data_IF_162843782857
#
_entry.id   IF_162843782857
#
_cell.length_a   1.000
_cell.length_b   1.000
_cell.length_c   1.000
_cell.angle_alpha   90.00
_cell.angle_beta   90.00
_cell.angle_gamma   90.00
#
_symmetry.space_group_name_H-M   'P 1'
#
loop_
_entity.id
_entity.type
_entity.pdbx_description
1 polymer ?
#
# COMPACT_ATOMS: atom_id res chain seq x y z
N UNK A 1 -63.05 -22.98 8.70
CA UNK A 1 -62.02 -22.76 7.33
C UNK A 1 -60.61 -23.54 7.14
N UNK A 2 -60.36 -23.70 6.71
CA UNK A 2 -59.30 -24.67 6.15
C UNK A 2 -57.98 -24.29 6.11
N UNK A 3 -56.95 -24.90 6.56
CA UNK A 3 -55.68 -24.99 7.24
C UNK A 3 -54.92 -24.12 5.85
N UNK A 4 -53.40 -24.17 5.87
CA UNK A 4 -52.93 -24.39 6.77
C UNK A 4 -51.29 -24.00 8.10
N UNK A 5 -50.75 -24.48 9.45
CA UNK A 5 -49.84 -24.35 9.52
C UNK A 5 -48.77 -24.82 8.66
N UNK A 6 -47.62 -24.68 8.16
CA UNK A 6 -46.36 -25.55 7.68
C UNK A 6 -45.50 -25.47 8.85
N UNK A 7 -45.31 -26.87 9.31
CA UNK A 7 -44.15 -27.59 10.58
C UNK A 7 -42.93 -28.13 9.07
N UNK A 8 -42.03 -27.45 9.56
CA UNK A 8 -40.45 -27.83 8.53
C UNK A 8 -39.93 -28.48 9.53
N UNK A 9 -39.70 -29.86 8.81
CA UNK A 9 -38.98 -31.02 9.89
C UNK A 9 -36.95 -30.84 9.07
N UNK A 10 -36.31 -30.64 10.30
CA UNK A 10 -35.13 -30.79 9.91
C UNK A 10 -34.55 -32.15 10.17
N UNK A 11 -34.42 -33.26 9.33
CA UNK A 11 -34.02 -34.12 9.01
C UNK A 11 -32.29 -34.52 9.10
N UNK A 12 -32.44 -34.86 10.54
CA UNK A 12 -31.01 -35.39 10.84
C UNK A 12 -30.18 -36.58 10.15
N UNK A 13 -29.47 -36.52 9.38
CA UNK A 13 -28.97 -38.12 8.72
C UNK A 13 -27.33 -37.76 9.39
N UNK A 14 -27.61 -38.97 10.46
CA UNK A 14 -26.17 -39.63 10.69
C UNK A 14 -25.18 -40.23 9.49
N UNK A 15 -23.65 -39.82 10.22
CA UNK A 15 -23.31 -40.65 9.14
C UNK A 15 -21.72 -40.24 10.11
N UNK A 16 -21.44 -41.23 11.22
CA UNK A 16 -20.42 -41.32 11.96
C UNK A 16 -18.88 -41.45 11.37
N UNK A 17 -18.22 -40.76 11.67
CA UNK A 17 -16.71 -41.70 10.99
C UNK A 17 -16.02 -41.56 12.40
N UNK A 18 -15.41 -42.17 12.97
CA UNK A 18 -14.98 -42.24 14.13
C UNK A 18 -13.42 -41.84 14.26
N UNK A 19 -13.05 -41.33 14.85
CA UNK A 19 -11.69 -41.03 15.12
C UNK A 19 -11.24 -41.11 16.56
N UNK A 20 -10.02 -42.15 17.17
CA UNK A 20 -10.20 -42.21 18.56
C UNK A 20 -9.66 -41.25 19.67
N UNK A 21 -10.29 -41.33 20.50
CA UNK A 21 -9.37 -41.01 21.59
C UNK A 21 -7.94 -41.66 21.92
N UNK A 22 -6.72 -40.39 22.25
CA UNK A 22 -5.78 -41.05 23.07
C UNK A 22 -5.71 -39.71 23.77
N UNK A 23 -5.84 -40.34 24.84
CA UNK A 23 -5.48 -39.42 25.98
C UNK A 23 -3.88 -38.77 25.86
N UNK A 24 -4.05 -37.64 26.98
CA UNK A 24 -3.10 -36.72 27.13
C UNK A 24 -1.83 -37.36 28.46
N UNK A 25 -1.47 -38.06 27.98
CA UNK A 25 -0.44 -38.42 29.24
C UNK A 25 0.55 -37.20 29.41
N UNK A 26 0.10 -37.01 30.58
CA UNK A 26 1.19 -36.18 31.35
C UNK A 26 2.73 -36.62 31.84
N UNK A 27 3.87 -36.88 31.24
CA UNK A 27 5.21 -37.08 32.08
C UNK A 27 6.25 -36.31 31.75
N UNK A 28 6.68 -35.56 32.66
CA UNK A 28 7.66 -35.51 33.17
C UNK A 28 8.82 -36.80 32.82
N UNK A 29 10.30 -36.37 32.92
CA UNK A 29 10.96 -37.00 33.35
C UNK A 29 12.64 -36.48 32.49
N UNK A 30 13.42 -35.83 33.06
CA UNK A 30 15.07 -36.08 33.73
C UNK A 30 15.27 -35.57 32.26
N UNK A 31 16.63 -34.99 32.32
CA UNK A 31 18.27 -34.98 32.10
C UNK A 31 18.77 -35.76 31.71
N UNK A 32 18.78 -36.66 30.38
CA UNK A 32 20.49 -37.54 30.55
C UNK A 32 21.17 -37.46 29.76
N UNK A 33 22.46 -37.54 30.52
CA UNK A 33 23.61 -36.94 30.29
C UNK A 33 24.01 -38.49 29.37
N UNK A 34 24.47 -37.69 27.89
CA UNK A 34 25.61 -38.74 26.72
C UNK A 34 26.49 -38.35 26.58
N UNK A 35 27.40 -39.07 27.05
CA UNK A 35 28.71 -39.35 26.97
C UNK A 35 28.85 -39.20 25.60
N UNK A 36 29.75 -38.42 24.58
CA UNK A 36 29.81 -38.46 23.43
C UNK A 36 31.32 -39.40 23.11
N UNK A 37 31.45 -40.79 23.04
CA UNK A 37 33.24 -40.82 22.45
C UNK A 37 33.31 -40.19 21.61
N UNK A 38 34.91 -40.15 21.33
CA UNK A 38 36.03 -39.15 20.73
C UNK A 38 35.89 -40.31 19.32
N UNK A 39 35.99 -39.19 18.19
CA UNK A 39 36.18 -39.86 17.09
C UNK A 39 36.54 -38.90 16.11
N UNK A 40 37.49 -38.67 15.67
CA UNK A 40 38.52 -37.93 14.25
C UNK A 40 37.99 -36.84 14.09
N UNK A 41 39.15 -36.34 14.22
CA UNK A 41 39.41 -34.76 13.91
C UNK A 41 39.01 -34.74 12.10
N UNK A 42 37.99 -34.05 11.21
CA UNK A 42 37.25 -33.90 10.28
C UNK A 42 38.48 -32.69 9.61
N UNK A 43 39.41 -33.30 8.75
CA UNK A 43 39.80 -31.52 8.25
C UNK A 43 39.07 -30.63 7.51
N UNK A 44 39.26 -29.18 7.49
CA UNK A 44 38.53 -28.17 7.61
C UNK A 44 38.34 -28.43 5.76
N UNK A 45 37.13 -28.02 4.82
CA UNK A 45 36.81 -28.04 3.56
C UNK A 45 37.59 -26.85 3.08
N UNK A 46 38.87 -27.24 1.82
CA UNK A 46 39.17 -25.98 1.39
C UNK A 46 38.77 -24.56 1.01
N UNK A 47 39.41 -23.55 0.97
CA UNK A 47 38.66 -22.34 1.32
C UNK A 47 37.97 -22.12 -0.06
N UNK A 48 36.82 -21.61 -0.18
CA UNK A 48 36.48 -20.97 -1.30
C UNK A 48 37.35 -20.47 -2.18
N UNK A 49 37.03 -20.31 -3.56
CA UNK A 49 38.07 -19.79 -4.82
C UNK A 49 37.89 -18.12 -4.39
N UNK A 50 38.72 -17.46 -4.52
CA UNK A 50 38.76 -15.88 -4.15
C UNK A 50 37.86 -15.40 -4.77
N UNK A 51 36.75 -14.28 -4.75
CA UNK A 51 35.69 -13.61 -5.52
C UNK A 51 36.34 -13.05 -6.43
N UNK A 52 35.92 -13.26 -7.93
CA UNK A 52 36.40 -12.40 -8.90
C UNK A 52 35.98 -10.69 -8.87
N UNK A 53 36.43 -9.99 -8.59
CA UNK A 53 36.29 -8.51 -8.52
C UNK A 53 35.41 -8.32 -9.99
N UNK A 54 34.04 -7.87 -9.48
CA UNK A 54 33.19 -7.33 -10.74
C UNK A 54 33.64 -6.52 -11.35
N UNK A 55 33.67 -6.84 -12.62
CA UNK A 55 33.97 -5.81 -13.63
C UNK A 55 33.26 -4.83 -14.05
N UNK A 56 33.06 -3.52 -13.77
CA UNK A 56 32.17 -2.51 -13.99
C UNK A 56 32.64 -1.46 -14.94
N UNK A 57 31.72 -0.92 -16.75
CA UNK A 57 32.28 -0.54 -17.15
C UNK A 57 32.53 1.22 -16.37
N UNK A 58 33.13 1.12 -16.63
CA UNK A 58 33.87 2.73 -16.33
C UNK A 58 33.91 3.51 -17.86
N UNK A 59 32.75 4.18 -18.32
CA UNK A 59 32.53 4.72 -19.26
C UNK A 59 33.04 5.87 -18.96
N UNK A 60 34.32 6.64 -18.95
CA UNK A 60 35.01 7.97 -19.25
C UNK A 60 34.56 8.90 -19.76
N UNK A 61 33.53 9.56 -19.69
CA UNK A 61 32.35 10.91 -19.83
C UNK A 61 31.10 11.09 -19.43
N UNK A 62 30.37 9.84 -18.51
CA UNK A 62 29.20 9.60 -17.92
C UNK A 62 29.13 10.30 -16.72
N UNK A 63 28.34 10.59 -16.11
CA UNK A 63 28.70 11.19 -14.23
C UNK A 63 27.64 10.19 -13.53
N UNK A 64 27.25 8.95 -14.52
CA UNK A 64 26.55 7.76 -13.82
C UNK A 64 27.31 6.32 -14.05
N UNK A 65 27.26 5.64 -12.96
CA UNK A 65 28.11 4.54 -12.97
C UNK A 65 27.02 3.42 -12.98
N UNK A 66 26.90 2.28 -13.99
CA UNK A 66 25.80 1.16 -13.97
C UNK A 66 26.49 0.10 -13.39
N UNK A 67 25.42 -1.01 -12.74
CA UNK A 67 25.99 -1.79 -12.06
C UNK A 67 24.93 -2.98 -12.55
N UNK A 68 25.37 -3.63 -13.65
CA UNK A 68 24.17 -4.66 -13.97
C UNK A 68 24.36 -5.75 -13.36
N UNK A 69 23.09 -6.62 -12.77
CA UNK A 69 23.16 -7.47 -11.98
C UNK A 69 24.01 -8.49 -12.47
N UNK A 70 23.69 -8.77 -13.33
CA UNK A 70 24.69 -10.12 -14.09
C UNK A 70 26.00 -9.86 -14.07
N UNK A 71 26.92 -8.99 -13.64
CA UNK A 71 27.90 -8.43 -13.37
C UNK A 71 28.33 -9.34 -11.81
N UNK A 72 27.13 -9.01 -11.31
CA UNK A 72 27.61 -9.11 -9.85
C UNK A 72 26.55 -11.27 -9.58
N UNK A 73 26.70 -11.72 -10.68
CA UNK A 73 26.11 -13.04 -10.78
C UNK A 73 24.98 -13.41 -10.88
N UNK A 74 24.16 -12.73 -11.37
CA UNK A 74 22.47 -13.00 -11.95
C UNK A 74 22.17 -13.75 -13.18
N UNK A 75 21.60 -15.14 -12.88
CA UNK A 75 21.39 -15.64 -13.85
C UNK A 75 20.67 -14.97 -15.03
N UNK A 76 19.12 -14.61 -14.60
CA UNK A 76 18.08 -14.52 -15.20
C UNK A 76 17.28 -15.58 -15.78
N UNK A 77 17.30 -16.53 -15.87
CA UNK A 77 16.34 -17.60 -15.90
C UNK A 77 15.20 -17.65 -15.75
N UNK A 78 14.49 -17.17 -14.75
CA UNK A 78 13.19 -17.39 -14.31
C UNK A 78 12.90 -18.10 -13.13
N UNK A 79 14.27 -18.80 -12.70
CA UNK A 79 13.99 -19.92 -11.65
C UNK A 79 15.36 -20.36 -10.77
N UNK A 80 16.54 -19.59 -11.53
CA UNK A 80 17.49 -19.49 -10.28
C UNK A 80 17.04 -18.52 -9.60
N UNK A 81 17.72 -18.40 -8.01
CA UNK A 81 17.74 -17.49 -7.07
C UNK A 81 18.76 -16.38 -7.36
N UNK A 82 18.35 -15.12 -7.99
CA UNK A 82 19.11 -14.10 -8.11
C UNK A 82 19.63 -12.90 -6.81
N UNK A 83 18.57 -13.20 -5.99
CA UNK A 83 18.82 -12.69 -4.64
C UNK A 83 20.11 -12.04 -4.35
N UNK A 84 21.42 -12.81 -4.22
CA UNK A 84 21.99 -12.59 -3.69
C UNK A 84 23.21 -11.92 -4.92
N UNK A 85 22.86 -11.74 -5.94
CA UNK A 85 24.10 -10.84 -7.25
C UNK A 85 22.44 -9.41 -6.96
N UNK A 86 21.94 -9.42 -7.18
CA UNK A 86 21.05 -7.78 -6.58
C UNK A 86 21.40 -7.39 -5.50
N UNK A 87 21.64 -8.27 -4.33
CA UNK A 87 21.86 -7.50 -3.11
C UNK A 87 23.56 -7.26 -3.21
N UNK A 88 24.33 -7.60 -3.66
CA UNK A 88 25.64 -7.47 -4.06
C UNK A 88 25.67 -6.32 -5.54
N UNK A 89 24.93 -5.91 -5.89
CA UNK A 89 24.83 -5.22 -6.80
C UNK A 89 24.44 -3.47 -6.53
N UNK A 90 23.30 -3.79 -5.55
CA UNK A 90 22.89 -2.72 -4.63
C UNK A 90 23.45 -1.99 -3.60
N UNK A 91 24.24 -2.78 -3.06
CA UNK A 91 25.20 -2.64 -1.69
C UNK A 91 26.25 -2.07 -2.50
N UNK A 92 27.14 -2.53 -3.63
CA UNK A 92 27.94 -1.71 -4.63
C UNK A 92 27.56 -0.38 -4.87
N UNK A 93 26.17 -0.22 -5.69
CA UNK A 93 25.94 0.99 -5.95
C UNK A 93 26.02 2.24 -5.01
N UNK A 94 25.12 1.48 -3.75
CA UNK A 94 24.81 2.19 -2.98
C UNK A 94 25.95 3.16 -2.12
N UNK A 95 27.61 2.33 -2.15
CA UNK A 95 28.46 2.84 -2.06
C UNK A 95 29.11 3.91 -3.03
N UNK A 96 28.80 3.82 -4.23
CA UNK A 96 29.28 4.88 -5.10
C UNK A 96 29.33 6.28 -4.90
N UNK A 97 30.44 6.49 -5.28
CA UNK A 97 30.42 7.95 -4.99
C UNK A 97 29.83 8.67 -5.80
N UNK A 98 29.69 8.72 -7.59
CA UNK A 98 28.63 9.38 -8.07
C UNK A 98 27.24 8.10 -8.11
N UNK A 99 26.80 9.16 -8.92
CA UNK A 99 25.19 8.05 -8.50
C UNK A 99 25.21 7.02 -9.67
N UNK A 100 24.62 6.27 -9.24
CA UNK A 100 24.59 4.54 -9.97
C UNK A 100 22.97 4.28 -10.16
N UNK A 101 23.43 3.27 -11.31
CA UNK A 101 22.20 3.19 -11.57
C UNK A 101 22.40 0.87 -11.85
N UNK A 102 21.32 0.45 -10.76
CA UNK A 102 21.03 -1.15 -10.84
C UNK A 102 20.62 -1.02 -11.92
N UNK A 103 20.75 -2.23 -13.09
CA UNK A 103 20.70 -2.49 -14.30
C UNK A 103 20.20 -4.16 -14.11
N UNK A 104 18.95 -4.12 -14.51
CA UNK A 104 18.04 -5.51 -14.75
C UNK A 104 18.37 -5.37 -15.99
N UNK A 105 19.00 -6.10 -17.00
CA UNK A 105 18.68 -6.89 -18.84
C UNK A 105 17.56 -6.85 -19.40
N UNK A 106 17.36 -6.43 -20.14
CA UNK A 106 15.89 -6.67 -21.05
C UNK A 106 16.72 -8.14 -21.71
N UNK A 107 15.17 -9.16 -21.62
CA UNK A 107 15.16 -10.51 -22.24
C UNK A 107 15.78 -11.58 -21.04
N UNK A 108 15.89 -11.24 -20.09
CA UNK A 108 16.09 -12.32 -18.84
C UNK A 108 14.79 -12.07 -17.90
N UNK A 109 14.66 -13.27 -17.04
CA UNK A 109 13.28 -13.30 -16.12
C UNK A 109 14.51 -13.40 -14.84
N UNK A 110 14.55 -12.37 -13.39
CA UNK A 110 15.20 -12.69 -12.37
C UNK A 110 14.16 -13.06 -11.46
N UNK A 111 14.36 -14.83 -11.07
CA UNK A 111 13.37 -14.93 -9.62
C UNK A 111 14.60 -14.21 -8.42
N UNK A 112 13.79 -13.91 -7.71
CA UNK A 112 13.97 -12.70 -6.52
C UNK A 112 13.45 -13.19 -5.41
N UNK A 113 13.99 -13.69 -3.90
CA UNK A 113 13.34 -13.89 -3.45
C UNK A 113 12.80 -12.54 -2.56
N UNK A 114 12.13 -12.69 -1.36
CA UNK A 114 11.68 -11.62 -0.48
C UNK A 114 12.88 -10.81 0.14
N UNK A 115 13.43 -9.49 -0.34
CA UNK A 115 14.83 -8.59 -0.21
C UNK A 115 14.59 -7.32 0.42
N UNK A 116 15.22 -6.82 1.05
CA UNK A 116 15.55 -5.34 1.86
C UNK A 116 16.67 -5.13 1.24
N UNK A 117 16.47 -3.89 0.24
CA UNK A 117 17.57 -3.00 -0.02
C UNK A 117 17.86 -1.45 0.96
N UNK A 118 18.86 -1.41 1.83
CA UNK A 118 19.16 -0.86 2.65
C UNK A 118 19.89 0.42 2.52
N UNK A 119 19.55 1.65 2.94
CA UNK A 119 20.55 2.87 2.68
C UNK A 119 21.05 3.36 4.42
N UNK A 120 21.86 4.49 3.92
CA UNK A 120 22.08 5.58 2.93
C UNK A 120 22.93 4.84 2.14
N UNK A 121 22.80 5.53 1.36
CA UNK A 121 23.89 5.34 0.09
C UNK A 121 24.72 7.16 -0.15
N UNK A 122 25.37 6.82 -0.43
CA UNK A 122 26.53 7.95 -0.80
C UNK A 122 25.88 8.99 -1.95
N UNK A 123 25.33 8.53 -2.73
CA UNK A 123 24.44 8.79 -4.09
C UNK A 123 23.72 8.33 -4.40
N UNK A 124 22.68 8.75 -5.53
CA UNK A 124 21.69 8.39 -6.35
C UNK A 124 21.89 7.25 -6.53
N UNK A 125 20.58 6.21 -6.39
CA UNK A 125 20.67 5.35 -6.87
C UNK A 125 19.30 4.82 -8.04
N UNK A 126 19.17 4.74 -9.43
CA UNK A 126 18.48 4.37 -10.18
C UNK A 126 17.98 2.76 -10.70
N UNK A 127 17.00 2.61 -10.19
CA UNK A 127 17.04 0.98 -10.57
C UNK A 127 16.05 0.65 -11.48
N UNK A 128 16.65 0.07 -12.81
CA UNK A 128 15.87 -0.39 -13.88
C UNK A 128 15.79 -2.01 -14.34
N UNK A 129 14.33 -2.35 -14.57
CA UNK A 129 14.26 -3.79 -15.13
C UNK A 129 12.73 -4.22 -15.39
N UNK A 130 13.01 -5.09 -16.91
CA UNK A 130 11.93 -5.58 -17.40
C UNK A 130 11.46 -6.47 -16.82
N UNK A 131 10.18 -6.58 -17.04
CA UNK A 131 8.86 -7.70 -17.30
C UNK A 131 9.06 -9.20 -16.38
N UNK A 132 8.55 -9.34 -15.40
CA UNK A 132 8.66 -10.59 -14.65
C UNK A 132 7.33 -11.08 -13.90
N UNK A 133 7.10 -12.75 -13.59
CA UNK A 133 5.76 -13.42 -13.70
C UNK A 133 6.05 -14.25 -12.17
N UNK A 134 5.27 -14.52 -11.32
CA UNK A 134 5.40 -14.91 -10.73
C UNK A 134 4.64 -15.64 -9.93
N UNK A 135 4.64 -17.06 -8.64
CA UNK A 135 4.15 -17.80 -8.78
C UNK A 135 4.00 -17.76 -6.81
N UNK A 136 2.56 -18.37 -6.11
CA UNK A 136 2.43 -18.17 -5.14
C UNK A 136 2.88 -19.11 -4.12
N UNK A 137 2.82 -19.20 -2.73
CA UNK A 137 2.92 -19.68 -1.35
C UNK A 137 2.90 -19.07 -0.28
N UNK A 138 2.50 -19.22 0.73
CA UNK A 138 1.46 -19.43 1.75
C UNK A 138 2.44 -19.07 3.18
N UNK A 139 1.58 -18.02 3.83
CA UNK A 139 1.19 -17.29 5.27
C UNK A 139 2.60 -16.91 5.48
N UNK A 140 2.33 -15.67 6.55
CA UNK A 140 3.29 -14.61 6.36
C UNK A 140 3.96 -14.47 4.63
N UNK A 141 3.31 -13.62 4.08
CA UNK A 141 3.73 -13.60 2.68
C UNK A 141 4.26 -12.44 2.78
N UNK A 142 5.66 -11.80 1.64
CA UNK A 142 6.66 -11.24 1.30
C UNK A 142 6.19 -9.88 0.94
N UNK A 143 6.74 -9.12 1.10
CA UNK A 143 6.79 -7.96 -0.09
C UNK A 143 7.73 -8.44 -0.73
N UNK A 144 6.75 -8.09 -2.30
CA UNK A 144 8.13 -8.17 -3.54
C UNK A 144 9.57 -7.27 -3.82
N UNK A 145 9.22 -5.73 -3.24
CA UNK A 145 10.68 -4.97 -3.14
C UNK A 145 9.93 -4.16 -2.38
N UNK A 146 11.21 -4.23 -1.20
CA UNK A 146 11.04 -3.03 -0.36
C UNK A 146 12.81 -2.29 -0.15
N UNK A 147 12.11 -0.89 -0.05
CA UNK A 147 13.16 0.00 0.74
C UNK A 147 13.28 0.60 1.85
N UNK A 148 14.25 0.42 2.71
CA UNK A 148 13.95 1.21 4.09
C UNK A 148 15.71 2.18 4.63
N UNK A 149 15.11 3.22 4.94
CA UNK A 149 16.01 3.59 5.26
C UNK A 149 16.98 4.29 4.50
N UNK A 150 16.07 4.78 2.89
CA UNK A 150 17.02 5.01 1.84
C UNK A 150 16.52 6.28 0.80
N UNK A 151 17.95 7.10 0.52
CA UNK A 151 17.44 8.55 0.18
C UNK A 151 17.84 8.48 -1.58
N UNK A 152 17.18 9.63 -2.56
CA UNK A 152 17.76 9.68 -3.60
C UNK A 152 17.14 8.33 -4.37
N UNK A 153 16.07 8.06 -4.39
CA UNK A 153 15.92 6.52 -5.46
C UNK A 153 15.38 7.13 -6.46
N UNK A 154 15.98 6.68 -7.72
CA UNK A 154 15.10 6.48 -8.76
C UNK A 154 14.33 5.24 -9.11
N UNK A 155 12.89 4.79 -9.36
CA UNK A 155 12.27 3.35 -9.66
C UNK A 155 12.11 3.90 -11.27
N UNK A 156 12.63 3.16 -12.09
CA UNK A 156 11.74 3.89 -13.26
C UNK A 156 11.66 2.19 -14.44
N UNK A 157 10.31 2.31 -15.05
CA UNK A 157 9.92 0.90 -16.30
C UNK A 157 10.05 -0.42 -15.32
N UNK A 158 9.93 -0.75 -14.35
CA UNK A 158 9.57 -1.80 -13.63
C UNK A 158 7.89 -1.94 -13.45
N UNK A 159 8.32 -3.50 -14.45
CA UNK A 159 6.68 -4.32 -14.11
C UNK A 159 6.96 -5.57 -13.15
N UNK A 160 5.74 -5.56 -12.40
CA UNK A 160 6.07 -6.13 -10.87
C UNK A 160 4.04 -6.90 -10.79
N UNK A 161 4.43 -8.29 -10.85
CA UNK A 161 3.47 -8.98 -11.17
C UNK A 161 3.22 -10.34 -9.75
N UNK A 162 2.00 -10.08 -9.39
CA UNK A 162 1.62 -11.35 -8.66
C UNK A 162 2.43 -11.44 -7.22
N UNK A 163 2.41 -10.31 -6.71
CA UNK A 163 3.10 -9.89 -5.27
C UNK A 163 2.37 -11.18 -4.33
N UNK A 164 3.23 -12.08 -3.37
CA UNK A 164 2.23 -12.33 -2.20
C UNK A 164 1.63 -11.43 -1.24
N UNK A 165 2.36 -10.14 -1.45
CA UNK A 165 1.53 -9.23 -0.36
C UNK A 165 1.67 -7.80 -1.25
N UNK A 166 2.42 -6.86 -0.54
CA UNK A 166 2.46 -5.49 -1.39
C UNK A 166 3.69 -5.58 -2.33
N UNK A 167 3.41 -4.93 -4.16
CA UNK A 167 4.93 -5.11 -4.37
C UNK A 167 5.64 -4.11 -4.45
N UNK A 168 5.06 -2.71 -3.90
CA UNK A 168 6.27 -1.81 -3.60
C UNK A 168 6.04 -1.05 -2.23
N UNK A 169 7.25 -1.70 -1.26
CA UNK A 169 6.97 -0.84 0.01
C UNK A 169 8.58 0.89 -0.04
N UNK A 170 7.94 1.75 0.78
CA UNK A 170 9.20 2.29 0.86
C UNK A 170 8.71 2.78 2.34
N UNK A 171 9.94 2.66 3.32
CA UNK A 171 9.84 2.85 4.41
C UNK A 171 10.64 3.79 5.15
N UNK A 172 10.82 4.65 5.80
CA UNK A 172 12.03 6.10 6.38
C UNK A 172 12.82 6.64 5.16
N UNK A 173 12.12 6.38 4.28
CA UNK A 173 12.72 7.13 2.76
C UNK A 173 12.67 8.85 3.04
N UNK A 174 13.65 9.11 1.91
CA UNK A 174 13.68 10.49 1.31
C UNK A 174 13.77 11.16 -0.18
N UNK A 175 13.38 11.42 -0.89
CA UNK A 175 13.71 11.98 -2.34
C UNK A 175 13.16 10.88 -3.11
N UNK A 176 12.29 9.84 -3.43
CA UNK A 176 11.93 9.24 -3.85
C UNK A 176 10.94 9.57 -5.73
N UNK A 177 11.50 9.24 -6.54
CA UNK A 177 11.12 9.54 -7.88
C UNK A 177 10.49 7.59 -8.48
N UNK A 178 9.35 8.01 -8.74
CA UNK A 178 8.99 6.59 -8.95
C UNK A 178 8.17 6.56 -10.47
N UNK A 179 8.31 5.97 -11.64
CA UNK A 179 7.90 6.49 -12.98
C UNK A 179 7.83 5.31 -13.94
N UNK A 180 6.85 5.21 -14.64
CA UNK A 180 6.54 4.41 -15.94
C UNK A 180 6.41 2.87 -14.99
N UNK A 181 5.45 2.86 -14.58
CA UNK A 181 5.70 0.69 -13.66
C UNK A 181 4.42 0.48 -14.26
N UNK A 182 4.27 -1.10 -14.30
CA UNK A 182 3.43 -1.46 -14.88
C UNK A 182 2.95 -2.66 -13.63
N UNK A 183 2.18 -2.67 -12.49
CA UNK A 183 1.62 -3.53 -11.56
C UNK A 183 0.47 -4.27 -11.56
N UNK A 184 0.56 -5.66 -11.91
CA UNK A 184 -0.67 -6.40 -12.01
C UNK A 184 -0.24 -7.56 -11.26
N UNK A 185 -1.76 -7.92 -10.00
CA UNK A 185 -2.29 -9.37 -9.52
C UNK A 185 -3.61 -9.42 -10.01
N UNK A 186 -4.05 -10.45 -9.49
CA UNK A 186 -5.90 -10.76 -9.63
C UNK A 186 -6.67 -9.90 -8.85
N UNK A 187 -7.68 -9.44 -9.17
CA UNK A 187 -8.37 -8.28 -8.24
C UNK A 187 -9.20 -9.00 -6.65
N UNK A 188 -9.03 -10.30 -6.64
CA UNK A 188 -9.33 -10.81 -5.99
C UNK A 188 -8.35 -11.13 -4.40
N UNK A 189 -6.46 -10.96 -4.88
CA UNK A 189 -5.36 -10.85 -4.32
C UNK A 189 -5.16 -10.43 -2.74
N UNK A 190 -5.42 -10.90 -1.68
CA UNK A 190 -5.53 -10.20 -0.41
C UNK A 190 -4.37 -9.10 -0.30
N UNK A 191 -4.27 -8.42 0.31
CA UNK A 191 -3.06 -7.20 0.82
C UNK A 191 -2.20 -7.26 -0.46
N UNK A 192 -2.40 -6.67 -1.49
CA UNK A 192 -1.39 -6.55 -3.08
C UNK A 192 -1.51 -5.08 -3.22
N UNK A 193 -1.11 -4.69 -2.08
CA UNK A 193 -0.80 -3.13 -2.73
C UNK A 193 0.35 -2.77 -3.78
N UNK A 194 -0.03 -1.96 -4.42
CA UNK A 194 0.68 -1.54 -5.39
C UNK A 194 1.74 -0.89 -4.72
N UNK A 195 1.68 0.18 -4.64
CA UNK A 195 2.78 0.98 -3.85
C UNK A 195 2.68 2.01 -2.56
N UNK A 196 3.19 1.14 -1.33
CA UNK A 196 3.02 1.28 0.05
C UNK A 196 4.23 2.05 0.57
N UNK A 197 3.83 3.81 0.71
CA UNK A 197 4.61 4.32 1.62
C UNK A 197 4.94 4.57 2.90
N UNK A 198 5.54 4.61 3.76
CA UNK A 198 5.22 4.78 5.20
C UNK A 198 6.56 5.53 5.83
N UNK A 199 6.32 6.66 6.93
CA UNK A 199 7.39 7.69 7.20
C UNK A 199 7.99 7.95 5.85
N UNK A 200 7.73 8.11 4.41
CA UNK A 200 8.75 8.70 3.35
C UNK A 200 8.42 9.96 3.01
N UNK A 201 9.40 11.16 2.58
CA UNK A 201 9.43 12.39 2.17
C UNK A 201 9.67 12.59 0.84
N UNK A 202 9.25 13.77 -0.01
CA UNK A 202 9.35 14.32 -1.26
C UNK A 202 9.63 13.24 -1.90
N UNK A 203 7.86 12.60 -2.43
CA UNK A 203 8.24 10.96 -3.09
C UNK A 203 7.33 11.69 -4.41
N UNK A 204 7.31 11.52 -5.60
CA UNK A 204 6.98 11.57 -6.87
C UNK A 204 6.79 9.87 -7.27
N UNK A 205 5.46 9.84 -7.71
CA UNK A 205 4.76 9.08 -8.34
C UNK A 205 4.18 9.09 -9.61
N UNK A 206 4.65 9.11 -11.03
CA UNK A 206 4.03 9.46 -12.30
C UNK A 206 4.01 8.45 -13.02
N UNK A 207 3.05 8.39 -14.24
CA UNK A 207 2.88 7.49 -15.43
C UNK A 207 2.73 6.08 -15.26
N UNK A 208 2.05 5.55 -14.27
CA UNK A 208 2.02 3.94 -13.89
C UNK A 208 0.44 3.72 -14.07
N UNK A 209 0.60 2.33 -13.90
CA UNK A 209 -0.78 1.57 -14.21
C UNK A 209 -0.22 0.14 -13.27
N UNK A 210 -1.71 0.45 -12.30
CA UNK A 210 -1.71 -0.56 -11.33
C UNK A 210 -2.89 -1.36 -11.02
N UNK A 211 -2.63 -2.48 -11.07
CA UNK A 211 -3.95 -3.22 -10.82
C UNK A 211 -4.22 -4.38 -10.16
N UNK A 212 -4.56 -4.46 -9.00
CA UNK A 212 -4.44 -5.50 -7.87
C UNK A 212 -5.66 -5.54 -7.15
N UNK A 213 -5.32 -6.64 -5.83
CA UNK A 213 -6.51 -6.93 -5.16
C UNK A 213 -6.64 -5.97 -3.85
N UNK A 214 -5.70 -4.94 -3.51
CA UNK A 214 -5.80 -3.92 -2.06
C UNK A 214 -5.23 -2.61 -2.65
N UNK A 215 -4.67 -1.41 -2.45
CA UNK A 215 -4.63 -0.45 -2.64
C UNK A 215 -3.72 -0.16 -3.49
N UNK A 216 -4.30 0.70 -4.67
CA UNK A 216 -3.54 1.23 -5.90
C UNK A 216 -1.86 2.03 -5.08
N UNK A 217 -2.61 2.79 -4.43
CA UNK A 217 -1.34 3.67 -3.44
C UNK A 217 -1.74 3.75 -2.13
N UNK A 218 -1.20 3.46 -1.29
CA UNK A 218 -1.46 3.71 -0.43
C UNK A 218 -0.48 4.09 1.10
N UNK A 219 -0.97 5.49 1.51
CA UNK A 219 -0.26 6.23 2.36
C UNK A 219 0.03 6.36 3.72
N UNK A 220 0.72 5.77 4.31
CA UNK A 220 1.25 5.69 5.73
C UNK A 220 1.15 7.00 6.88
N UNK A 221 1.75 6.74 8.01
CA UNK A 221 1.91 7.65 8.47
C UNK A 221 3.71 8.29 8.24
N UNK A 222 3.71 9.40 8.47
CA UNK A 222 4.92 10.27 8.60
C UNK A 222 5.08 10.65 7.56
N UNK A 223 4.35 10.55 5.90
CA UNK A 223 4.46 10.72 4.63
C UNK A 223 4.08 12.45 4.73
N UNK A 224 5.17 13.15 3.72
CA UNK A 224 5.51 14.43 3.81
C UNK A 224 5.67 14.78 2.16
N UNK A 225 4.75 16.02 1.95
CA UNK A 225 5.34 15.95 0.17
C UNK A 225 5.33 15.17 -1.06
N UNK A 226 3.96 14.98 -0.91
CA UNK A 226 3.68 13.48 -1.89
C UNK A 226 3.03 13.77 -3.22
N UNK A 227 3.29 13.56 -4.68
CA UNK A 227 2.63 14.17 -5.64
C UNK A 227 2.55 12.69 -6.60
N UNK A 228 1.24 12.33 -6.83
CA UNK A 228 0.83 11.59 -7.56
C UNK A 228 0.21 11.80 -8.66
N UNK A 229 0.75 11.46 -9.87
CA UNK A 229 0.24 12.24 -10.73
C UNK A 229 0.31 11.36 -12.13
N UNK A 230 -0.99 11.40 -13.08
CA UNK A 230 -0.79 10.63 -14.38
C UNK A 230 -0.61 8.68 -13.79
N UNK A 231 -1.42 8.63 -13.27
CA UNK A 231 -2.01 7.08 -12.52
C UNK A 231 -3.00 6.53 -13.14
N UNK A 232 -3.08 5.16 -13.65
CA UNK A 232 -4.05 4.53 -13.77
C UNK A 232 -4.32 3.12 -12.86
N UNK A 233 -5.30 3.54 -12.22
CA UNK A 233 -5.71 2.51 -10.96
C UNK A 233 -6.73 1.99 -11.36
N UNK A 234 -6.71 0.21 -11.31
CA UNK A 234 -7.79 -0.40 -11.49
C UNK A 234 -7.98 -1.58 -12.15
N UNK A 235 -8.45 -3.03 -11.29
CA UNK A 235 -9.26 -2.62 -10.42
C UNK A 235 -8.57 -2.81 -9.03
N UNK A 236 -8.69 -2.45 -7.85
CA UNK A 236 -7.79 -2.44 -6.69
C UNK A 236 -8.98 -1.46 -5.37
N UNK A 237 -8.55 -1.18 -3.87
CA UNK A 237 -9.37 -0.39 -3.31
C UNK A 237 -9.31 1.00 -3.55
N UNK A 238 -8.40 1.82 -5.00
CA UNK A 238 -8.20 3.07 -4.77
C UNK A 238 -7.16 3.64 -4.02
N UNK A 239 -6.78 4.76 -3.92
CA UNK A 239 -5.66 5.66 -3.84
C UNK A 239 -6.24 6.15 -2.49
N UNK A 240 -5.18 5.22 -1.71
CA UNK A 240 -5.39 5.87 0.37
C UNK A 240 -4.76 6.04 0.80
N UNK A 241 -5.13 7.30 2.03
CA UNK A 241 -4.24 8.19 3.13
C UNK A 241 -4.62 6.79 4.08
N UNK A 242 -3.86 6.48 4.49
CA UNK A 242 -4.07 5.30 5.74
C UNK A 242 -4.12 4.29 5.40
N UNK A 243 -4.41 2.93 6.81
CA UNK A 243 -5.25 3.45 7.69
C UNK A 243 -3.90 4.20 8.67
N UNK A 244 -4.27 5.32 9.30
CA UNK A 244 -3.79 6.01 10.29
C UNK A 244 -3.84 5.96 12.08
N UNK A 245 -3.20 6.36 12.94
CA UNK A 245 -3.44 6.08 14.51
C UNK A 245 -3.78 4.50 15.01
N UNK A 246 -3.53 3.77 14.01
CA UNK A 246 -3.91 2.08 15.05
C UNK A 246 -3.23 2.20 16.35
N UNK A 247 -4.23 1.76 17.46
CA UNK A 247 -3.59 1.77 18.49
C UNK A 247 -3.37 2.82 19.63
N UNK A 248 -4.04 4.00 18.85
CA UNK A 248 -3.87 5.01 19.53
C UNK A 248 -2.41 5.99 19.59
N UNK A 249 -2.12 5.75 17.98
CA UNK A 249 -1.00 6.12 17.55
C UNK A 249 -0.85 7.26 17.44
N UNK A 250 -0.18 7.89 17.70
CA UNK A 250 -0.02 9.48 16.44
C UNK A 250 0.74 9.28 14.90
N UNK A 251 -0.19 9.75 14.05
CA UNK A 251 -0.20 9.64 12.52
C UNK A 251 0.11 11.16 12.46
N UNK A 252 0.73 11.51 10.85
CA UNK A 252 1.19 12.81 10.83
C UNK A 252 1.10 12.67 9.09
N UNK A 253 0.59 12.82 8.15
CA UNK A 253 -0.11 12.91 6.84
C UNK A 253 0.18 14.51 6.36
N UNK A 254 1.35 14.85 6.02
CA UNK A 254 0.34 16.58 4.77
C UNK A 254 1.09 16.79 3.78
N UNK A 255 0.57 17.63 2.93
CA UNK A 255 0.93 17.73 1.64
C UNK A 255 0.90 16.66 0.34
N UNK A 256 -0.11 16.64 0.27
CA UNK A 256 0.12 15.42 -0.87
C UNK A 256 -0.89 15.59 -1.79
N UNK A 257 -0.57 15.41 -3.12
CA UNK A 257 -1.96 15.99 -4.07
C UNK A 257 -1.37 14.77 -5.14
N UNK A 258 -2.80 14.42 -5.28
CA UNK A 258 -3.23 13.57 -6.45
C UNK A 258 -3.89 13.75 -7.63
N UNK A 259 -3.27 13.73 -8.94
CA UNK A 259 -3.86 14.85 -10.23
C UNK A 259 -3.82 14.14 -11.38
N UNK A 260 -4.53 14.25 -12.24
CA UNK A 260 -4.43 13.76 -13.59
C UNK A 260 -4.56 12.10 -13.73
N UNK A 261 -5.48 11.51 -13.29
CA UNK A 261 -5.40 10.29 -12.86
C UNK A 261 -6.50 9.62 -13.13
N UNK A 262 -6.99 8.18 -13.42
CA UNK A 262 -7.86 7.45 -13.63
C UNK A 262 -7.71 6.58 -12.61
N UNK A 263 -9.32 6.25 -12.11
CA UNK A 263 -9.54 5.15 -11.22
C UNK A 263 -10.74 4.89 -11.88
N UNK A 264 -10.28 2.71 -12.21
CA UNK A 264 -11.39 2.48 -12.75
C UNK A 264 -11.62 0.79 -12.39
N UNK A 265 -13.44 0.50 -11.91
CA UNK A 265 -13.31 -0.89 -11.39
C UNK A 265 -12.56 -1.43 -10.11
N UNK A 266 -12.70 0.08 -9.29
CA UNK A 266 -11.87 -0.29 -7.92
C UNK A 266 -13.45 -0.40 -6.98
N UNK A 267 -12.88 -0.92 -6.04
CA UNK A 267 -13.75 -0.45 -4.25
C UNK A 267 -14.07 1.03 -3.90
N UNK A 268 -13.08 1.31 -4.08
CA UNK A 268 -13.22 3.30 -3.70
C UNK A 268 -12.11 4.14 -4.86
N UNK A 269 -12.65 5.08 -4.92
CA UNK A 269 -11.66 6.16 -5.58
C UNK A 269 -10.51 6.68 -4.97
N UNK A 270 -10.79 7.90 -4.42
CA UNK A 270 -9.94 8.61 -3.09
C UNK A 270 -10.47 8.26 -1.67
N UNK A 271 -9.59 8.02 -1.01
CA UNK A 271 -9.93 7.78 0.47
C UNK A 271 -8.89 8.04 1.82
N UNK A 272 -9.65 8.30 2.57
CA UNK A 272 -8.98 8.46 3.59
C UNK A 272 -9.49 7.62 4.88
N UNK A 273 -8.63 6.93 5.52
CA UNK A 273 -8.75 5.91 6.60
C UNK A 273 -8.28 5.82 7.67
N UNK A 274 -8.79 6.40 8.92
CA UNK A 274 -8.43 6.58 10.09
C UNK A 274 -9.16 5.58 11.32
N UNK A 275 -7.97 5.04 12.64
CA UNK A 275 -8.59 4.57 13.22
C UNK A 275 -9.23 5.36 14.21
N UNK A 276 -10.22 4.86 15.20
CA UNK A 276 -10.80 6.10 15.70
C UNK A 276 -9.57 5.11 17.60
N UNK A 277 -9.28 6.63 18.15
CA UNK A 277 -8.64 6.58 19.28
C UNK A 277 -7.21 7.57 19.02
N UNK A 278 -6.76 7.62 17.61
CA UNK A 278 -5.43 7.90 16.70
C UNK A 278 -5.24 9.42 17.81
N UNK A 279 -4.13 10.17 16.79
CA UNK A 279 -3.56 11.40 17.57
C UNK A 279 -2.32 11.75 16.43
N UNK A 280 -2.53 13.03 16.14
CA UNK A 280 -1.81 13.90 15.02
C UNK A 280 -2.90 14.62 14.37
N UNK A 281 -2.54 14.71 12.78
CA UNK A 281 -2.56 15.61 11.35
C UNK A 281 -2.91 14.56 10.04
N UNK A 282 -3.98 14.85 9.28
CA UNK A 282 -3.44 14.62 7.70
C UNK A 282 -4.79 16.11 7.30
N UNK A 283 -3.82 16.33 6.97
CA UNK A 283 -3.87 18.00 6.11
C UNK A 283 -3.43 18.82 4.81
N UNK A 284 -3.65 19.60 4.14
CA UNK A 284 -3.38 19.93 2.80
C UNK A 284 -3.29 18.53 1.58
N UNK A 285 -4.61 18.84 1.70
CA UNK A 285 -4.08 17.10 0.91
C UNK A 285 -5.41 17.67 -0.59
N UNK A 286 -4.46 17.58 -1.54
CA UNK A 286 -5.13 17.55 -2.99
C UNK A 286 -6.10 16.23 -3.71
N UNK A 287 -7.19 16.05 -4.27
CA UNK A 287 -7.44 15.37 -4.82
C UNK A 287 -7.69 15.74 -6.57
N UNK A 288 -7.14 16.22 -7.41
CA UNK A 288 -7.40 16.99 -8.85
C UNK A 288 -7.59 16.21 -10.35
N UNK A 289 -8.54 16.53 -10.88
CA UNK A 289 -9.24 16.47 -12.06
C UNK A 289 -8.58 14.41 -12.33
N UNK A 290 -9.26 13.79 -11.61
CA UNK A 290 -9.90 12.75 -11.64
C UNK A 290 -10.91 11.95 -12.73
N UNK A 291 -10.49 11.18 -12.98
CA UNK A 291 -11.88 10.53 -13.81
C UNK A 291 -11.97 9.19 -12.98
N UNK A 292 -12.97 9.06 -13.20
CA UNK A 292 -13.48 7.55 -12.28
C UNK A 292 -14.40 6.66 -13.31
N UNK A 293 -14.34 5.51 -13.64
CA UNK A 293 -14.98 4.53 -13.86
C UNK A 293 -15.43 3.17 -13.43
N UNK A 294 -16.80 3.24 -13.09
CA UNK A 294 -17.28 2.24 -12.17
C UNK A 294 -16.71 2.11 -10.86
N UNK A 295 -16.66 3.08 -10.25
CA UNK A 295 -15.99 2.83 -8.82
C UNK A 295 -16.81 2.93 -7.61
N UNK A 296 -17.33 1.66 -7.09
CA UNK A 296 -18.01 1.79 -5.54
C UNK A 296 -18.18 2.53 -4.74
N UNK A 297 -16.62 3.02 -4.10
CA UNK A 297 -17.00 4.33 -3.23
C UNK A 297 -16.28 5.19 -3.56
N UNK A 298 -16.20 6.47 -4.76
CA UNK A 298 -15.62 7.35 -5.45
C UNK A 298 -14.72 8.23 -4.57
N UNK A 299 -15.59 8.76 -3.19
CA UNK A 299 -14.76 9.72 -2.48
C UNK A 299 -15.43 9.11 -0.89
N UNK A 300 -14.18 9.04 0.31
CA UNK A 300 -14.34 8.23 1.15
C UNK A 300 -13.12 9.35 2.05
N UNK A 301 -13.98 9.69 3.45
CA UNK A 301 -13.36 9.70 4.40
C UNK A 301 -13.88 8.60 5.56
N UNK A 302 -13.26 8.24 6.56
CA UNK A 302 -13.57 7.17 7.32
C UNK A 302 -13.19 7.07 8.27
N UNK A 303 -13.08 7.85 9.67
CA UNK A 303 -12.37 7.98 11.03
C UNK A 303 -12.85 6.90 12.03
N UNK A 304 -14.09 6.17 11.13
CA UNK A 304 -14.89 4.80 12.13
C UNK A 304 -13.74 3.48 11.50
N UNK A 305 -12.59 3.26 11.13
CA UNK A 305 -12.29 2.45 10.03
C UNK A 305 -11.75 1.17 11.25
N UNK A 306 -12.17 0.39 11.31
CA UNK A 306 -12.03 -1.07 11.80
C UNK A 306 -12.02 -2.56 10.94
N UNK A 307 -11.29 -3.46 11.45
CA UNK A 307 -11.01 -4.36 11.31
C UNK A 307 -12.48 -5.61 11.44
N UNK A 308 -12.78 -5.38 12.68
CA UNK A 308 -14.20 -6.10 12.94
C UNK A 308 -15.33 -5.28 13.01
N UNK A 309 -16.45 -5.82 12.96
CA UNK A 309 -17.63 -5.32 12.98
C UNK A 309 -18.02 -4.76 14.26
N UNK A 310 -17.21 -5.00 15.09
CA UNK A 310 -17.68 -4.01 16.66
C UNK A 310 -16.14 -3.44 17.05
N UNK A 311 -15.82 -2.41 16.95
CA UNK A 311 -14.70 -1.68 17.81
C UNK A 311 -15.34 -1.14 18.44
N UNK A 312 -14.64 -1.04 20.15
CA UNK A 312 -15.06 0.24 20.87
C UNK A 312 -15.08 1.66 20.01
N UNK A 313 -16.02 2.46 20.92
CA UNK A 313 -15.85 3.78 20.89
C UNK A 313 -14.93 4.45 21.10
N UNK A 314 -13.75 5.15 20.60
CA UNK A 314 -13.07 6.02 21.46
C UNK A 314 -13.15 7.82 20.98
N UNK A 315 -12.40 8.34 21.97
CA UNK A 315 -12.96 9.90 22.05
C UNK A 315 -11.37 10.77 20.98
N UNK A 316 -10.58 10.17 21.18
CA UNK A 316 -10.06 10.91 20.10
C UNK A 316 -9.33 10.15 18.55
N UNK A 317 -8.91 11.01 17.70
CA UNK A 317 -9.14 11.00 16.64
C UNK A 317 -8.14 11.75 15.95
N UNK A 318 -7.67 11.31 14.67
CA UNK A 318 -6.41 11.81 14.01
C UNK A 318 -6.92 13.54 13.13
N UNK A 319 -6.55 14.33 13.43
CA UNK A 319 -7.46 15.44 12.97
C UNK A 319 -7.44 15.29 11.33
N UNK A 320 -8.25 15.97 10.83
CA UNK A 320 -8.39 16.53 9.18
C UNK A 320 -8.84 17.59 8.72
N UNK A 321 -8.02 18.04 8.35
CA UNK A 321 -8.33 19.71 7.42
C UNK A 321 -7.71 19.99 6.09
N UNK A 322 -8.26 20.71 5.74
CA UNK A 322 -7.20 21.48 4.08
C UNK A 322 -7.38 20.54 3.36
N UNK A 323 -8.76 19.57 3.12
CA UNK A 323 -8.56 18.63 1.76
C UNK A 323 -9.43 18.96 0.60
N UNK A 324 -8.93 19.24 -0.92
CA UNK A 324 -9.65 19.53 -1.76
C UNK A 324 -10.04 18.57 -2.80
N UNK A 325 -11.34 18.31 -2.95
CA UNK A 325 -11.66 17.78 -4.14
C UNK A 325 -12.00 18.67 -5.28
N UNK A 326 -11.42 18.65 -6.36
CA UNK A 326 -11.81 19.44 -7.72
C UNK A 326 -11.73 18.95 -8.71
N UNK A 327 -12.27 18.72 -9.63
CA UNK A 327 -13.04 18.41 -10.91
C UNK A 327 -12.50 16.63 -11.04
N UNK A 328 -13.90 15.98 -10.26
CA UNK A 328 -13.97 14.60 -10.02
C UNK A 328 -14.83 14.41 -10.88
N UNK A 329 -14.74 13.18 -11.75
CA UNK A 329 -15.86 13.27 -12.75
C UNK A 329 -15.75 12.15 -13.07
N UNK A 330 -17.23 11.10 -13.57
CA UNK A 330 -17.62 10.06 -14.25
C UNK A 330 -18.61 9.04 -13.84
N UNK A 331 -18.46 7.49 -13.46
CA UNK A 331 -19.36 6.40 -12.52
C UNK A 331 -19.15 6.03 -11.37
N UNK A 332 -20.22 5.43 -11.00
CA UNK A 332 -19.99 4.71 -9.71
C UNK A 332 -21.04 3.63 -9.44
N UNK A 333 -20.74 2.62 -9.07
CA UNK A 333 -21.48 1.61 -8.61
C UNK A 333 -22.58 1.96 -7.52
N UNK A 334 -24.42 2.02 -7.91
CA UNK A 334 -25.11 2.03 -6.97
C UNK A 334 -25.45 1.64 -5.65
N UNK A 335 -23.95 0.07 -5.44
CA UNK A 335 -24.58 -0.53 -4.04
C UNK A 335 -24.12 0.34 -3.28
N UNK A 336 -23.45 1.66 -3.38
CA UNK A 336 -23.19 2.67 -2.42
C UNK A 336 -23.68 4.05 -2.64
N UNK A 337 -23.70 5.43 -1.63
CA UNK A 337 -23.78 6.41 -1.92
C UNK A 337 -22.25 6.80 -2.84
N UNK A 338 -21.86 7.58 -3.54
CA UNK A 338 -20.78 7.97 -4.31
C UNK A 338 -19.77 8.42 -3.50
N UNK A 339 -20.14 9.67 -2.34
CA UNK A 339 -19.68 10.44 -1.75
C UNK A 339 -19.98 10.09 0.13
N UNK A 340 -18.55 9.79 1.14
CA UNK A 340 -19.15 9.56 1.94
C UNK A 340 -17.78 9.87 2.93
N UNK A 341 -18.39 11.09 4.22
CA UNK A 341 -17.30 11.80 5.05
C UNK A 341 -18.10 11.29 6.60
N UNK A 342 -17.12 10.24 7.30
CA UNK A 342 -17.44 9.89 8.38
C UNK A 342 -16.61 10.63 9.62
N UNK A 343 -16.34 11.29 9.79
CA UNK A 343 -15.63 12.27 10.81
C UNK A 343 -16.04 12.47 11.89
N UNK A 344 -14.96 11.56 13.14
CA UNK A 344 -14.55 11.55 15.12
C UNK A 344 -15.88 12.79 15.27
N UNK A 345 -17.39 12.48 16.28
CA UNK A 345 -17.92 13.19 16.91
C UNK A 345 -17.11 13.87 17.53
N UNK A 346 -16.06 13.93 18.33
CA UNK A 346 -15.10 14.60 18.96
C UNK A 346 -14.33 15.92 18.37
N UNK A 347 -13.57 15.41 17.45
CA UNK A 347 -13.04 16.01 15.99
C UNK A 347 -13.55 16.16 15.12
N UNK A 348 -14.57 17.00 14.36
CA UNK A 348 -14.60 17.36 13.04
C UNK A 348 -13.64 17.23 12.08
N UNK A 349 -14.47 16.31 10.88
CA UNK A 349 -13.42 16.85 9.77
C UNK A 349 -13.18 18.62 9.36
N UNK A 350 -12.31 19.35 8.81
CA UNK A 350 -12.68 20.90 8.80
C UNK A 350 -11.77 21.21 7.31
N UNK A 351 -12.45 22.63 6.82
CA UNK A 351 -11.89 23.00 5.66
C UNK A 351 -11.76 22.08 4.35
N UNK A 352 -12.53 21.18 4.22
CA UNK A 352 -13.21 20.79 3.12
C UNK A 352 -13.81 21.10 2.62
N UNK A 353 -13.23 21.16 0.93
CA UNK A 353 -13.78 21.94 -0.60
C UNK A 353 -14.13 21.32 -1.55
N UNK A 354 -14.71 21.46 -2.47
CA UNK A 354 -15.70 20.52 -3.03
C UNK A 354 -15.72 21.82 -4.34
N UNK A 355 -14.95 21.59 -5.70
CA UNK A 355 -15.77 22.03 -6.93
C UNK A 355 -15.76 21.07 -7.97
N UNK A 356 -16.60 21.02 -8.98
CA UNK A 356 -16.52 20.30 -10.08
C UNK A 356 -16.66 19.19 -10.04
N UNK A 357 -17.02 18.51 -8.98
CA UNK A 357 -17.20 17.41 -8.71
C UNK A 357 -18.45 16.74 -9.59
N UNK A 358 -18.36 15.75 -10.38
CA UNK A 358 -19.85 15.48 -11.34
C UNK A 358 -19.18 13.48 -11.77
N UNK A 359 -20.61 12.82 -10.35
CA UNK A 359 -20.33 11.29 -10.43
C UNK A 359 -21.58 10.87 -10.24
N UNK A 360 -21.67 10.29 -11.65
CA UNK A 360 -23.18 9.54 -12.20
C UNK A 360 -23.31 8.05 -11.63
N UNK A 361 -24.40 7.53 -11.46
CA UNK A 361 -24.29 5.89 -11.26
C UNK A 361 -23.91 5.44 -13.11
N UNK A 362 -23.58 4.26 -13.17
CA UNK A 362 -23.71 3.46 -14.23
C UNK A 362 -25.06 3.08 -14.72
N UNK A 363 -25.64 2.73 -14.03
CA UNK A 363 -27.62 2.57 -14.29
C UNK A 363 -28.20 3.77 -14.20
N UNK A 364 -29.02 4.52 -15.71
CA UNK A 364 -29.70 5.41 -14.84
C UNK A 364 -31.21 5.13 -13.67
N UNK A 365 -30.35 5.22 -12.62
CA UNK A 365 -30.95 5.05 -11.40
C UNK A 365 -31.07 6.31 -10.43
N UNK A 366 -32.09 6.38 -9.72
CA UNK A 366 -32.08 7.48 -8.55
C UNK A 366 -30.61 7.61 -7.82
N UNK A 367 -30.23 8.62 -7.97
CA UNK A 367 -29.09 9.19 -7.68
C UNK A 367 -29.24 9.45 -5.79
N UNK A 368 -28.13 8.22 -5.67
CA UNK A 368 -27.64 7.94 -3.89
C UNK A 368 -27.23 9.19 -3.31
N UNK A 369 -27.76 9.97 -2.67
CA UNK A 369 -27.36 10.94 -1.52
C UNK A 369 -25.77 10.81 -0.81
N UNK A 370 -24.94 11.45 -0.79
CA UNK A 370 -23.92 11.55 -0.40
C UNK A 370 -24.27 11.28 1.40
N UNK A 371 -23.25 11.13 2.09
CA UNK A 371 -23.41 10.88 3.87
C UNK A 371 -22.48 11.78 4.33
N UNK A 372 -22.65 12.55 5.09
CA UNK A 372 -21.73 13.34 6.08
C UNK A 372 -21.97 13.39 7.33
N UNK A 373 -20.78 13.20 7.91
CA UNK A 373 -20.96 13.16 9.46
C UNK A 373 -19.57 13.75 10.10
N UNK A 374 -19.94 14.78 11.03
CA UNK A 374 -19.02 15.59 11.53
C UNK A 374 -18.48 16.28 10.49
N UNK A 375 -19.04 16.58 9.40
CA UNK A 375 -17.53 17.17 8.17
C UNK A 375 -18.15 18.49 7.73
N UNK A 376 -17.31 19.22 8.44
CA UNK A 376 -17.17 20.69 7.70
C UNK A 376 -16.89 21.03 6.55
N UNK A 377 -17.11 22.01 5.70
CA UNK A 377 -16.31 22.47 4.32
C UNK A 377 -17.24 23.28 2.98
N UNK A 378 -16.64 23.49 2.16
CA UNK A 378 -17.69 24.33 1.54
C UNK A 378 -18.18 23.41 -0.22
N UNK A 379 -18.93 24.00 -0.99
CA UNK A 379 -19.20 23.55 -2.51
C UNK A 379 -18.70 24.78 -3.01
N UNK A 380 -17.33 24.87 -3.42
CA UNK A 380 -17.29 26.38 -4.61
C UNK A 380 -18.21 26.06 -5.87
N UNK A 381 -18.51 25.00 -6.37
CA UNK A 381 -19.36 25.13 -7.69
C UNK A 381 -20.86 23.91 -6.93
N UNK A 382 -21.56 23.67 -7.77
CA UNK A 382 -22.47 22.46 -7.74
C UNK A 382 -22.01 21.02 -8.12
N UNK A 383 -22.20 20.16 -7.00
CA UNK A 383 -21.82 18.54 -7.14
C UNK A 383 -22.80 18.02 -7.96
N UNK A 384 -22.56 17.08 -8.15
CA UNK A 384 -23.35 15.92 -8.36
C UNK A 384 -23.15 14.29 -8.15
N UNK A 385 -23.77 13.99 -7.08
CA UNK A 385 -24.53 14.22 -6.72
C UNK A 385 -24.34 15.47 -5.37
N UNK A 386 -25.59 16.55 -5.33
CA UNK A 386 -25.62 17.70 -4.36
C UNK A 386 -25.15 16.86 -2.56
N UNK A 387 -24.03 17.46 -2.60
CA UNK A 387 -23.73 17.37 -1.07
C UNK A 387 -23.83 18.17 -0.35
N UNK A 388 -25.60 18.07 0.08
CA UNK A 388 -26.23 19.04 0.86
C UNK A 388 -26.04 19.11 2.82
N UNK A 389 -25.10 17.84 2.84
CA UNK A 389 -24.88 16.86 4.16
C UNK A 389 -24.17 17.77 4.73
N UNK A 390 -23.14 18.56 3.82
CA UNK A 390 -21.69 19.57 4.30
C UNK A 390 -22.27 20.66 5.03
N UNK A 391 -21.72 20.52 6.18
CA UNK A 391 -21.91 21.76 7.28
C UNK A 391 -20.75 22.48 7.10
N UNK A 392 -21.73 24.17 6.97
CA UNK A 392 -20.62 25.10 6.35
C UNK A 392 -19.98 25.81 7.92
N UNK A 393 -18.83 26.59 7.85
CA UNK A 393 -18.37 27.48 8.80
C UNK A 393 -17.31 26.42 9.72
N UNK A 394 -17.52 27.11 10.76
CA UNK A 394 -16.04 26.47 11.76
C UNK A 394 -17.18 25.43 13.14
N UNK A 395 -16.91 23.87 13.47
CA UNK A 395 -17.30 23.49 14.33
C UNK A 395 -17.37 24.42 15.69
N UNK A 396 -19.06 24.89 16.53
CA UNK A 396 -18.68 25.45 17.51
C UNK A 396 -17.46 24.78 18.86
N UNK A 397 -17.76 23.48 18.55
CA UNK A 397 -16.76 22.72 19.66
C UNK A 397 -15.27 23.22 19.39
N UNK A 398 -14.87 23.49 18.33
CA UNK A 398 -13.39 23.82 17.88
C UNK A 398 -12.84 24.89 18.72
N UNK A 399 -13.57 26.13 19.04
CA UNK A 399 -13.30 27.29 19.23
C UNK A 399 -12.25 27.11 20.78
N UNK A 400 -12.21 26.25 21.29
CA UNK A 400 -11.14 25.88 22.71
C UNK A 400 -10.40 24.49 22.63
N UNK A 401 -9.61 24.19 21.64
CA UNK A 401 -8.95 22.92 21.97
C UNK A 401 -7.42 23.02 21.30
N UNK A 402 -6.57 23.07 21.91
CA UNK A 402 -4.99 22.95 21.84
C UNK A 402 -4.96 21.66 20.53
N UNK A 403 -4.81 22.01 19.17
CA UNK A 403 -4.43 20.54 18.30
C UNK A 403 -3.15 20.10 18.25
N UNK A 404 -3.49 18.90 18.88
CA UNK A 404 -2.15 17.82 18.95
C UNK A 404 -1.84 17.80 17.51
N UNK A 405 -0.68 18.96 17.54
CA UNK A 405 0.04 18.51 15.75
C UNK A 405 0.90 17.70 15.88
N UNK A 406 1.37 18.07 14.16
CA UNK A 406 1.87 17.35 13.81
C UNK A 406 3.09 18.61 13.49
#
# INVERSE_FOLDING_TARGET
MILPRILILVCLFSSCVSFPLIQDKLNSYTKQKYLHTISRISLPPDPAPEAVSPSYNVHSGSSITTFNVQSFGAIGDGVTDDTQAFKMAWDTACQAEKSGILLVPKGYSFMIQSTIFTGPCKSGITFQAPNGDSLPSVCDSPVAIRFFMSSNLTLQGLEVKNSPKFHLRFDVCQYVDIELLNINSPARSPNTDGIHIENTKNVNIYNSVISNGDDCVSIGAGCYNVDIRNITCGPSHGISIGSLGIRNSQACVSNITVSDSVIRHSDNGVRIKTWQGGLGSVSKVTFHNIYMDTVRNPIIIDQYYCLTKNCPNQTSAVSISDILYSNIKGTYDVRSPPMRFACSDSLPCTNLTLSEVELHPIKAQVLSNPICWNAYGTMQTLTIPPVFCLLEGMPQSMQQSDFAGC
#
